data_IF_863735595306
#
_entry.id   IF_863735595306
#
_cell.length_a   1.000
_cell.length_b   1.000
_cell.length_c   1.000
_cell.angle_alpha   90.00
_cell.angle_beta   90.00
_cell.angle_gamma   90.00
#
_symmetry.space_group_name_H-M   'P 1'
#
loop_
_entity.id
_entity.type
_entity.pdbx_description
1 polymer ?
#
# COMPACT_ATOMS: atom_id res chain seq x y z
N UNK A 1 36.36 20.30 14.47
CA UNK A 1 35.03 21.14 14.34
C UNK A 1 34.72 19.76 13.41
N UNK A 2 32.97 19.49 14.23
CA UNK A 2 32.06 18.60 13.86
C UNK A 2 30.85 19.79 12.25
N UNK A 3 31.56 19.31 11.08
CA UNK A 3 30.67 20.13 10.31
C UNK A 3 29.31 19.72 10.76
N UNK A 4 28.19 20.96 10.68
CA UNK A 4 26.59 20.56 10.65
C UNK A 4 26.34 20.46 9.53
N UNK A 5 25.42 19.14 9.46
CA UNK A 5 24.93 18.85 7.72
C UNK A 5 23.90 20.07 7.27
N UNK A 6 23.31 20.32 8.06
CA UNK A 6 22.43 22.06 7.59
C UNK A 6 23.15 23.47 6.65
N UNK A 7 24.64 23.27 7.00
CA UNK A 7 25.22 24.41 6.56
C UNK A 7 26.08 23.75 5.56
N UNK A 8 25.90 22.49 4.69
CA UNK A 8 26.25 22.09 4.08
C UNK A 8 25.97 21.80 2.36
N UNK A 9 26.65 22.50 1.42
CA UNK A 9 26.23 22.16 -0.07
C UNK A 9 27.14 20.95 -0.34
N UNK A 10 26.40 19.85 -0.96
CA UNK A 10 26.90 18.88 -1.64
C UNK A 10 27.27 18.73 -3.01
N UNK A 11 28.03 18.02 -3.33
CA UNK A 11 28.51 17.87 -4.63
C UNK A 11 26.91 17.79 -6.10
N UNK A 12 26.31 17.04 -5.74
CA UNK A 12 24.78 16.73 -6.06
C UNK A 12 24.10 16.80 -4.81
N UNK A 13 22.79 17.35 -5.06
CA UNK A 13 21.62 17.92 -4.33
C UNK A 13 20.66 17.46 -5.18
N UNK A 14 19.64 16.10 -4.37
CA UNK A 14 18.39 15.89 -4.84
C UNK A 14 17.66 15.97 -4.28
N UNK A 15 15.41 16.32 -4.13
CA UNK A 15 14.83 15.80 -3.44
C UNK A 15 14.03 15.46 -4.37
N UNK A 16 13.44 14.04 -4.37
CA UNK A 16 11.94 13.79 -4.88
C UNK A 16 10.93 13.90 -3.95
N UNK A 17 9.66 14.28 -3.93
CA UNK A 17 8.75 14.69 -3.59
C UNK A 17 7.01 13.41 -3.70
N UNK A 18 6.59 12.94 -3.14
CA UNK A 18 5.63 12.09 -3.62
C UNK A 18 4.47 12.58 -2.76
N UNK A 19 3.58 13.05 -3.26
CA UNK A 19 1.90 13.22 -2.78
C UNK A 19 0.88 12.29 -3.49
N UNK A 20 -0.37 11.70 -2.27
CA UNK A 20 -1.16 11.54 -2.86
C UNK A 20 -1.69 12.07 -3.66
N UNK A 21 -2.70 12.49 -4.86
CA UNK A 21 -3.83 13.01 -5.40
C UNK A 21 -4.31 12.47 -6.58
N UNK A 22 -5.96 13.07 -6.63
CA UNK A 22 -7.14 12.54 -7.12
C UNK A 22 -6.68 12.89 -8.64
N UNK A 23 -6.68 11.85 -9.62
CA UNK A 23 -6.63 11.78 -11.15
C UNK A 23 -8.37 11.30 -11.90
N UNK A 24 -8.92 12.43 -12.33
CA UNK A 24 -10.38 12.17 -12.47
C UNK A 24 -10.04 11.34 -14.14
N UNK A 25 -8.90 11.75 -15.06
CA UNK A 25 -9.21 11.20 -16.62
C UNK A 25 -7.82 11.02 -16.45
N UNK A 26 -7.07 10.15 -17.45
CA UNK A 26 -5.63 10.23 -18.01
C UNK A 26 -5.08 11.69 -18.89
N UNK A 27 -3.84 12.04 -17.67
CA UNK A 27 -3.46 13.52 -18.03
C UNK A 27 -3.30 13.33 -19.54
N UNK A 28 -3.19 14.88 -20.63
CA UNK A 28 -2.06 14.77 -21.59
C UNK A 28 -1.05 15.11 -21.50
N UNK A 29 -0.24 14.14 -20.93
CA UNK A 29 1.00 13.82 -20.39
C UNK A 29 1.41 12.61 -21.33
N UNK A 30 3.12 12.91 -21.52
CA UNK A 30 3.67 11.59 -21.95
C UNK A 30 3.39 10.27 -21.27
N UNK A 31 3.40 9.19 -21.66
CA UNK A 31 3.06 8.02 -21.29
C UNK A 31 4.50 7.36 -21.31
N UNK A 32 4.41 6.68 -19.65
CA UNK A 32 6.03 6.36 -18.78
C UNK A 32 5.95 7.14 -17.52
N UNK A 33 7.13 6.69 -17.00
CA UNK A 33 7.93 7.72 -15.99
C UNK A 33 8.94 8.89 -16.80
N UNK A 34 9.15 9.67 -15.39
CA UNK A 34 10.14 10.80 -16.43
C UNK A 34 11.55 9.87 -16.68
N UNK A 35 12.61 10.18 -17.97
CA UNK A 35 13.05 9.39 -18.36
C UNK A 35 14.60 10.17 -18.41
N UNK A 36 15.62 9.72 -17.11
CA UNK A 36 16.72 9.97 -17.00
C UNK A 36 18.02 9.56 -17.74
N UNK A 37 18.80 10.07 -18.51
CA UNK A 37 20.15 9.99 -18.92
C UNK A 37 21.22 9.07 -18.20
N UNK A 38 22.00 8.42 -18.82
CA UNK A 38 23.30 8.04 -18.59
C UNK A 38 24.17 7.66 -19.41
N UNK A 39 24.98 8.54 -20.04
CA UNK A 39 25.75 8.21 -21.23
C UNK A 39 24.85 8.06 -22.48
N UNK A 40 25.02 7.02 -22.87
CA UNK A 40 24.59 6.12 -23.51
C UNK A 40 23.16 5.56 -23.50
N UNK A 41 23.16 5.08 -22.01
CA UNK A 41 21.83 4.77 -21.09
C UNK A 41 20.76 5.82 -21.10
N UNK A 42 19.50 4.65 -21.42
CA UNK A 42 18.02 5.68 -20.79
C UNK A 42 17.12 4.54 -19.77
N UNK A 43 16.95 5.70 -18.96
CA UNK A 43 16.24 5.14 -17.75
C UNK A 43 14.84 4.93 -18.13
N UNK A 44 14.20 4.72 -19.03
CA UNK A 44 12.71 4.74 -19.38
C UNK A 44 12.17 3.59 -18.68
N UNK A 45 10.58 3.65 -19.47
CA UNK A 45 9.76 2.95 -19.07
C UNK A 45 10.62 0.82 -19.49
N UNK A 46 11.18 1.20 -20.95
CA UNK A 46 12.13 -0.22 -21.04
C UNK A 46 12.41 -0.38 -20.53
N UNK A 47 13.89 -0.20 -20.33
CA UNK A 47 14.67 -0.22 -19.52
C UNK A 47 14.41 -0.16 -18.00
N UNK A 48 13.29 -0.03 -17.25
CA UNK A 48 13.12 0.43 -16.01
C UNK A 48 12.14 -1.00 -15.76
N UNK A 49 11.56 -1.50 -16.28
CA UNK A 49 10.49 -2.47 -16.82
C UNK A 49 11.39 -3.90 -15.98
N UNK A 50 12.84 -3.89 -16.86
CA UNK A 50 13.72 -5.47 -16.72
C UNK A 50 14.11 -5.49 -15.33
N UNK A 51 13.86 -4.63 -14.16
CA UNK A 51 14.03 -4.60 -13.14
C UNK A 51 13.41 -5.24 -12.32
N UNK A 52 11.86 -5.38 -12.45
CA UNK A 52 10.89 -5.58 -11.56
C UNK A 52 10.18 -6.87 -12.52
N UNK A 53 9.72 -7.69 -11.47
CA UNK A 53 8.89 -8.56 -12.33
C UNK A 53 7.84 -8.83 -12.74
N UNK A 54 7.42 -9.42 -13.97
CA UNK A 54 6.09 -8.97 -14.86
C UNK A 54 5.15 -8.09 -14.08
N UNK A 55 4.93 -9.22 -12.41
CA UNK A 55 3.87 -7.98 -11.64
C UNK A 55 3.71 -7.05 -11.54
N UNK A 56 5.16 -6.54 -10.77
CA UNK A 56 5.45 -5.09 -10.58
C UNK A 56 5.46 -4.29 -11.31
N UNK A 57 5.87 -4.96 -12.17
CA UNK A 57 5.97 -3.29 -13.70
C UNK A 57 4.64 -3.39 -14.24
N UNK A 58 3.77 -4.44 -14.30
CA UNK A 58 2.42 -3.41 -14.51
C UNK A 58 1.97 -2.68 -14.12
N UNK A 59 1.92 -2.77 -12.41
CA UNK A 59 1.71 -1.72 -11.76
C UNK A 59 2.39 -1.03 -11.63
N UNK A 60 3.62 -0.43 -11.96
CA UNK A 60 4.21 0.84 -11.80
C UNK A 60 4.40 1.50 -13.42
N UNK A 61 4.07 0.58 -14.19
CA UNK A 61 4.55 1.17 -16.11
C UNK A 61 2.93 1.25 -16.63
N UNK A 62 2.34 0.09 -16.24
CA UNK A 62 0.99 0.13 -16.91
C UNK A 62 0.81 -1.17 -18.03
N UNK A 63 0.10 -1.31 -18.70
CA UNK A 63 0.13 -2.33 -20.38
C UNK A 63 0.03 -1.11 -21.53
N UNK A 64 0.08 -1.42 -22.47
CA UNK A 64 -0.24 -0.50 -23.63
C UNK A 64 -1.43 -0.06 -23.91
N UNK A 65 -2.05 -1.13 -23.24
CA UNK A 65 -4.01 -0.95 -23.19
C UNK A 65 -4.50 0.11 -22.58
N UNK A 66 -3.52 0.22 -21.16
CA UNK A 66 -3.95 0.71 -19.56
C UNK A 66 -2.84 1.55 -19.15
N UNK A 67 -2.15 2.70 -19.88
CA UNK A 67 -1.04 2.68 -19.10
C UNK A 67 -1.63 3.12 -17.81
N UNK A 68 -0.66 3.56 -16.70
CA UNK A 68 -0.62 4.10 -15.25
C UNK A 68 -0.02 4.96 -15.37
N UNK A 69 1.20 5.60 -16.06
CA UNK A 69 2.21 6.63 -15.48
C UNK A 69 2.45 7.30 -16.39
N UNK A 70 2.57 8.51 -16.04
CA UNK A 70 2.59 9.82 -16.92
C UNK A 70 4.19 10.70 -16.69
N UNK A 71 4.63 11.80 -17.55
CA UNK A 71 5.40 12.72 -17.19
C UNK A 71 5.18 13.30 -17.80
N UNK A 72 5.91 14.94 -17.52
CA UNK A 72 6.13 16.27 -17.93
C UNK A 72 7.43 16.51 -17.50
N UNK A 73 8.21 17.18 -18.06
CA UNK A 73 9.02 18.13 -17.34
C UNK A 73 8.88 19.51 -17.26
N UNK A 74 9.39 19.96 -16.75
CA UNK A 74 8.89 21.28 -15.61
C UNK A 74 10.07 21.77 -15.36
N UNK A 75 10.26 23.45 -15.86
CA UNK A 75 11.68 23.96 -15.30
C UNK A 75 11.08 25.69 -14.48
N UNK A 76 11.11 24.90 -13.70
CA UNK A 76 10.96 26.09 -12.10
C UNK A 76 11.63 26.27 -11.26
N UNK A 77 11.75 27.12 -10.53
CA UNK A 77 12.45 27.89 -9.33
C UNK A 77 11.91 28.50 -8.49
N UNK A 78 12.20 28.11 -7.32
CA UNK A 78 11.47 28.94 -6.22
C UNK A 78 12.22 28.29 -4.74
N UNK A 79 13.20 29.63 -4.65
CA UNK A 79 14.22 29.96 -3.41
C UNK A 79 15.08 28.62 -3.54
N UNK A 80 15.78 27.75 -3.23
CA UNK A 80 16.73 27.01 -3.59
C UNK A 80 16.24 25.51 -4.09
N UNK A 81 15.13 25.56 -4.70
CA UNK A 81 14.31 24.37 -5.17
C UNK A 81 14.30 24.35 -7.30
N UNK A 82 14.70 23.91 -7.62
CA UNK A 82 14.60 23.77 -8.90
C UNK A 82 14.16 22.36 -9.58
N UNK A 83 12.53 22.49 -9.75
CA UNK A 83 11.83 21.70 -10.13
C UNK A 83 12.12 21.18 -11.45
N UNK A 84 12.62 19.92 -11.90
CA UNK A 84 12.83 19.33 -12.81
C UNK A 84 11.92 18.30 -14.13
N UNK A 85 10.66 18.07 -13.41
CA UNK A 85 9.74 17.02 -14.08
C UNK A 85 8.97 16.81 -12.65
N UNK A 86 7.55 16.29 -13.40
CA UNK A 86 6.43 15.93 -12.76
C UNK A 86 6.09 14.62 -13.42
N UNK A 87 6.16 13.61 -11.99
CA UNK A 87 5.54 11.96 -12.74
C UNK A 87 3.97 12.01 -12.12
N UNK A 88 3.08 11.26 -12.90
CA UNK A 88 1.59 10.88 -12.29
C UNK A 88 1.60 9.23 -12.16
N UNK A 89 1.34 9.03 -10.98
CA UNK A 89 1.25 7.07 -11.37
C UNK A 89 0.03 6.84 -10.48
N UNK A 90 -1.09 6.53 -11.46
CA UNK A 90 -2.36 6.08 -10.91
C UNK A 90 -1.88 4.80 -10.32
N UNK A 91 -2.82 4.84 -8.97
CA UNK A 91 -2.74 3.99 -8.17
C UNK A 91 -4.30 2.97 -7.73
N UNK A 92 -4.90 3.90 -8.73
CA UNK A 92 -6.18 3.25 -8.59
C UNK A 92 -6.86 2.08 -7.80
N UNK A 93 -7.88 2.22 -6.77
CA UNK A 93 -8.25 1.03 -5.96
C UNK A 93 -9.94 0.57 -6.57
N UNK A 94 -10.55 -0.70 -6.38
CA UNK A 94 -11.74 -0.49 -6.22
C UNK A 94 -13.15 0.50 -5.60
N UNK A 95 -12.56 0.65 -4.35
CA UNK A 95 -12.81 1.74 -3.51
C UNK A 95 -12.36 3.79 -4.12
N UNK A 96 -11.23 3.37 -4.32
CA UNK A 96 -11.08 5.21 -5.11
C UNK A 96 -10.42 4.77 -6.34
N UNK A 97 -11.15 5.11 -7.00
CA UNK A 97 -11.13 5.05 -9.00
C UNK A 97 -9.95 6.22 -9.32
N UNK A 98 -10.39 7.27 -8.72
CA UNK A 98 -9.30 8.39 -8.54
C UNK A 98 -7.45 7.87 -8.26
N UNK A 99 -7.47 7.30 -7.03
CA UNK A 99 -6.53 7.04 -6.60
C UNK A 99 -5.25 7.49 -7.26
N UNK A 100 -4.52 8.20 -7.16
CA UNK A 100 -2.83 8.65 -8.03
C UNK A 100 -1.96 9.03 -6.95
N UNK A 101 -0.55 8.97 -7.13
CA UNK A 101 0.63 9.77 -7.08
C UNK A 101 0.94 10.82 -7.51
N UNK A 102 1.22 11.90 -7.12
CA UNK A 102 2.26 12.79 -7.85
C UNK A 102 3.63 13.02 -7.56
N UNK A 103 4.58 12.71 -8.20
CA UNK A 103 6.00 12.91 -7.47
C UNK A 103 6.64 14.00 -8.29
N UNK A 104 7.29 14.82 -7.41
CA UNK A 104 8.00 16.00 -8.05
C UNK A 104 9.79 15.45 -7.62
N UNK A 105 10.27 16.23 -8.89
CA UNK A 105 11.34 15.70 -8.89
C UNK A 105 12.15 17.05 -8.92
N UNK A 106 13.19 17.14 -8.05
CA UNK A 106 14.05 18.83 -7.83
C UNK A 106 15.43 18.70 -7.70
N UNK A 107 16.18 19.32 -8.02
CA UNK A 107 17.88 19.77 -7.51
C UNK A 107 17.46 20.79 -6.48
N UNK A 108 18.01 20.93 -5.52
CA UNK A 108 18.45 21.86 -4.38
C UNK A 108 19.55 22.24 -4.61
N UNK A 109 19.64 23.59 -4.54
CA UNK A 109 20.76 24.43 -4.94
C UNK A 109 21.30 25.63 -3.12
N UNK A 110 22.52 25.38 -3.03
CA UNK A 110 23.27 25.79 -2.00
C UNK A 110 23.34 24.55 -0.59
N UNK A 111 23.44 25.46 0.93
CA UNK A 111 23.44 24.28 2.00
C UNK A 111 21.76 24.08 2.91
N UNK A 112 20.39 23.78 1.57
CA UNK A 112 19.37 24.03 1.94
C UNK A 112 18.81 22.65 1.73
N UNK A 113 19.69 21.29 1.83
CA UNK A 113 18.80 20.09 1.29
C UNK A 113 18.23 19.81 2.72
N UNK A 114 18.72 20.23 3.95
CA UNK A 114 18.15 19.49 5.40
C UNK A 114 16.79 20.48 5.41
N UNK A 115 17.43 22.02 5.51
CA UNK A 115 16.32 22.66 5.77
C UNK A 115 14.88 22.85 5.29
N UNK A 116 15.11 22.52 3.58
CA UNK A 116 14.27 22.39 2.96
C UNK A 116 13.30 21.39 3.41
N UNK A 117 14.05 19.70 3.27
CA UNK A 117 13.38 18.67 4.13
C UNK A 117 12.24 18.76 5.49
N UNK A 118 12.95 19.92 6.27
CA UNK A 118 12.25 20.03 7.72
C UNK A 118 11.32 21.12 7.28
N UNK A 119 11.38 21.96 6.56
CA UNK A 119 10.24 23.05 5.77
C UNK A 119 9.14 22.20 5.23
N UNK A 120 9.33 21.43 4.11
CA UNK A 120 7.97 20.30 3.88
C UNK A 120 7.67 19.41 4.99
N UNK A 121 8.35 18.91 5.53
CA UNK A 121 8.23 17.85 6.79
C UNK A 121 7.31 19.40 7.82
N UNK A 122 7.27 20.25 7.91
CA UNK A 122 6.72 21.06 8.62
C UNK A 122 6.94 20.49 10.21
N UNK A 123 8.82 20.97 9.82
CA UNK A 123 9.23 20.58 11.64
C UNK A 123 8.91 21.93 12.43
N UNK A 124 9.36 21.91 13.45
CA UNK A 124 9.27 23.15 14.75
C UNK A 124 10.71 23.91 14.07
N UNK A 125 9.98 25.42 14.01
CA UNK A 125 11.35 26.38 13.79
C UNK A 125 11.96 25.91 12.44
N UNK A 126 11.81 25.32 11.70
CA UNK A 126 11.82 25.63 10.07
C UNK A 126 11.20 26.70 9.42
N UNK A 127 12.00 26.90 8.13
CA UNK A 127 11.44 27.57 7.38
C UNK A 127 10.19 27.62 6.68
N UNK A 128 9.44 28.53 6.12
CA UNK A 128 8.10 28.28 5.29
C UNK A 128 8.27 27.48 4.70
N UNK A 129 7.24 26.17 4.50
CA UNK A 129 7.18 25.19 3.34
C UNK A 129 7.46 25.83 1.77
N UNK A 130 8.52 25.49 0.90
CA UNK A 130 8.93 25.89 -0.17
C UNK A 130 7.94 25.42 -1.17
N UNK A 131 7.03 24.56 -0.80
CA UNK A 131 5.62 24.10 -1.58
C UNK A 131 4.86 24.59 -1.48
N UNK A 132 4.64 26.07 -0.82
CA UNK A 132 3.31 27.18 -0.58
C UNK A 132 3.83 28.11 -1.87
N UNK A 133 3.22 28.20 -2.90
CA UNK A 133 3.52 29.26 -3.78
C UNK A 133 3.74 28.62 -5.05
N UNK A 134 5.07 29.26 -5.90
CA UNK A 134 5.24 28.28 -7.25
C UNK A 134 4.93 27.33 -7.51
N UNK A 135 5.74 26.81 -6.67
CA UNK A 135 5.70 25.14 -6.32
C UNK A 135 4.75 24.27 -5.53
N UNK A 136 3.40 24.90 -5.36
CA UNK A 136 2.59 24.38 -4.65
C UNK A 136 1.88 23.32 -5.89
N UNK A 137 1.59 22.16 -4.96
CA UNK A 137 0.83 21.27 -5.83
C UNK A 137 -0.49 21.25 -6.34
N UNK A 138 -1.42 21.78 -6.24
CA UNK A 138 -2.37 22.73 -6.42
C UNK A 138 -2.06 23.53 -7.57
N UNK A 139 -1.28 24.16 -7.68
CA UNK A 139 -0.70 24.95 -9.04
C UNK A 139 0.15 24.35 -10.04
N UNK A 140 1.10 23.34 -9.57
CA UNK A 140 1.55 22.47 -10.77
C UNK A 140 0.89 21.65 -11.12
N UNK A 141 -0.19 20.76 -10.57
CA UNK A 141 -1.19 19.54 -11.20
C UNK A 141 -2.74 20.68 -11.72
N UNK A 142 -3.00 22.01 -11.65
CA UNK A 142 -3.93 22.23 -11.94
C UNK A 142 -4.68 21.74 -13.31
N UNK A 143 -5.99 21.43 -13.12
CA UNK A 143 -6.70 21.02 -14.09
C UNK A 143 -6.34 19.79 -14.78
N UNK A 144 -5.05 19.47 -13.95
CA UNK A 144 -5.09 17.35 -14.23
C UNK A 144 -5.37 16.72 -13.09
N UNK A 145 -4.51 17.07 -11.90
CA UNK A 145 -5.23 16.21 -10.84
C UNK A 145 -5.28 17.29 -9.24
N UNK A 146 -6.06 16.87 -8.44
CA UNK A 146 -6.35 17.55 -7.36
C UNK A 146 -5.78 16.71 -6.10
N UNK A 147 -4.71 17.52 -5.36
CA UNK A 147 -3.77 17.13 -4.08
C UNK A 147 -5.16 16.35 -3.09
N UNK A 148 -4.76 15.54 -2.46
CA UNK A 148 -5.34 14.60 -1.38
C UNK A 148 -5.04 15.28 -0.36
N UNK A 149 -5.76 15.92 0.50
CA UNK A 149 -5.84 16.85 1.72
C UNK A 149 -6.28 15.81 2.72
N UNK A 150 -5.79 14.59 3.37
CA UNK A 150 -6.87 13.55 3.72
C UNK A 150 -6.68 14.22 5.50
N UNK A 151 -8.17 14.18 5.30
CA UNK A 151 -8.80 15.09 6.70
C UNK A 151 -9.10 13.85 7.42
N UNK A 152 -8.26 12.31 7.62
CA UNK A 152 -8.63 11.38 8.28
C UNK A 152 -7.43 11.20 9.78
N UNK A 153 -8.18 11.25 10.82
CA UNK A 153 -6.95 11.24 11.73
C UNK A 153 -6.31 10.75 12.22
N UNK A 154 -5.74 10.42 11.48
CA UNK A 154 -4.49 9.05 11.39
C UNK A 154 -3.99 8.86 9.90
N UNK A 155 -4.38 9.55 8.89
CA UNK A 155 -3.44 9.83 7.54
C UNK A 155 -2.02 11.13 7.89
N UNK A 156 -0.94 10.33 7.90
CA UNK A 156 0.28 11.29 7.99
C UNK A 156 -0.08 11.92 6.33
N UNK A 157 -0.88 13.00 5.78
CA UNK A 157 -1.22 13.63 5.19
C UNK A 157 0.22 14.90 4.64
N UNK A 158 1.36 13.92 4.87
CA UNK A 158 2.61 14.93 4.68
C UNK A 158 2.82 14.27 3.62
N UNK A 159 3.85 14.85 2.57
CA UNK A 159 4.39 14.57 1.53
C UNK A 159 5.72 13.56 2.13
N UNK A 160 5.55 12.46 1.43
CA UNK A 160 6.94 11.59 1.57
C UNK A 160 8.55 12.32 0.69
N UNK A 161 9.35 12.53 1.35
CA UNK A 161 10.39 12.91 0.70
C UNK A 161 11.48 12.00 0.58
N UNK A 162 12.07 12.46 -0.32
CA UNK A 162 13.51 11.09 -0.78
C UNK A 162 14.19 12.28 -1.37
N UNK A 163 15.46 11.72 -0.52
CA UNK A 163 16.88 12.88 -0.37
C UNK A 163 18.07 11.92 -1.25
N UNK A 164 18.84 13.36 -1.79
CA UNK A 164 19.98 12.19 -1.99
C UNK A 164 21.03 13.45 -2.14
N UNK A 165 22.06 12.71 -1.73
CA UNK A 165 23.60 14.15 -1.07
C UNK A 165 24.73 13.23 -1.33
N UNK A 166 25.54 14.04 -2.37
CA UNK A 166 26.68 13.38 -2.24
C UNK A 166 27.57 14.42 -1.97
N UNK A 167 28.68 14.29 -1.37
CA UNK A 167 29.42 14.52 -0.43
C UNK A 167 30.68 15.14 -1.49
N UNK A 168 31.42 16.36 -1.22
CA UNK A 168 32.62 17.66 -1.87
C UNK A 168 33.73 16.66 -1.08
N UNK A 169 35.18 17.29 -1.62
CA UNK A 169 35.95 16.75 -0.61
C UNK A 169 36.34 17.24 0.37
N UNK A 170 35.93 18.08 0.73
CA UNK A 170 35.75 18.70 2.23
C UNK A 170 35.18 18.44 3.59
N UNK A 171 34.11 17.22 3.14
CA UNK A 171 32.90 16.61 4.00
C UNK A 171 33.19 15.13 3.96
N UNK A 172 33.95 14.77 3.73
CA UNK A 172 34.63 13.39 3.40
C UNK A 172 35.21 12.87 4.98
N UNK A 173 35.78 13.68 5.48
CA UNK A 173 36.79 13.23 7.01
C UNK A 173 34.83 13.00 7.97
N UNK A 174 33.81 13.54 7.86
CA UNK A 174 32.97 13.25 8.63
C UNK A 174 32.24 12.13 8.14
N UNK A 175 32.41 11.73 7.03
CA UNK A 175 31.67 10.40 6.06
C UNK A 175 32.66 9.17 6.18
N UNK A 176 33.51 8.90 6.16
CA UNK A 176 34.90 8.30 6.08
C UNK A 176 35.92 9.02 6.96
N UNK A 177 36.03 7.35 7.63
CA UNK A 177 37.83 7.43 7.87
C UNK A 177 38.71 6.21 7.97
N UNK A 178 39.38 6.17 6.87
CA UNK A 178 40.06 5.39 5.73
C UNK A 178 38.62 4.59 5.09
N UNK A 179 38.94 3.14 5.45
CA UNK A 179 37.99 1.88 5.23
C UNK A 179 36.79 2.44 5.69
N UNK A 180 36.77 2.76 6.78
CA UNK A 180 35.34 3.20 7.90
C UNK A 180 34.28 3.70 7.46
N UNK A 181 33.46 3.63 7.83
CA UNK A 181 31.98 4.08 8.14
C UNK A 181 31.74 4.93 9.29
N UNK A 182 32.42 6.30 10.10
CA UNK A 182 32.06 6.67 11.38
C UNK A 182 30.50 7.01 11.33
N UNK A 183 30.17 7.12 12.41
CA UNK A 183 29.09 7.30 13.07
C UNK A 183 28.19 8.55 12.68
N UNK A 184 29.15 9.35 12.40
CA UNK A 184 28.50 10.41 11.92
C UNK A 184 27.99 10.77 10.42
N UNK A 185 28.28 9.30 9.68
CA UNK A 185 28.17 9.22 8.16
C UNK A 185 26.14 8.92 8.61
N UNK A 186 26.17 7.97 9.59
CA UNK A 186 24.65 7.40 9.92
C UNK A 186 23.78 8.06 10.79
N UNK A 187 24.73 9.71 11.39
CA UNK A 187 23.66 10.63 11.90
C UNK A 187 23.26 11.55 10.68
N UNK A 188 23.72 11.76 9.76
CA UNK A 188 23.52 12.48 8.79
C UNK A 188 22.53 11.81 7.94
N UNK A 189 22.72 10.58 7.70
CA UNK A 189 21.99 9.90 6.55
C UNK A 189 20.42 9.42 7.53
N UNK A 190 20.11 9.35 8.83
CA UNK A 190 19.24 9.20 9.83
C UNK A 190 18.43 10.92 9.88
N UNK A 191 19.70 12.06 9.52
CA UNK A 191 18.96 13.55 9.79
C UNK A 191 17.97 13.69 8.42
N UNK A 192 18.68 13.16 7.15
CA UNK A 192 18.10 13.42 6.08
C UNK A 192 16.79 12.32 5.62
N UNK A 193 16.97 11.44 6.02
CA UNK A 193 15.63 10.33 6.08
C UNK A 193 14.22 10.70 6.93
N UNK A 194 14.83 11.18 8.29
CA UNK A 194 13.61 12.11 9.19
C UNK A 194 13.22 13.40 8.76
N UNK A 195 14.00 14.01 8.30
CA UNK A 195 13.74 15.53 8.52
C UNK A 195 13.98 16.28 9.02
N UNK A 196 15.20 15.75 10.29
CA UNK A 196 15.49 16.39 11.44
C UNK A 196 16.43 16.51 11.62
N UNK A 197 16.80 17.46 12.99
CA UNK A 197 18.14 17.56 13.40
C UNK A 197 17.65 17.16 14.62
N UNK A 198 19.17 17.28 15.62
CA UNK A 198 19.26 16.64 17.39
C UNK A 198 18.10 17.94 18.06
N UNK A 199 17.89 18.97 17.39
CA UNK A 199 16.96 19.91 18.13
C UNK A 199 15.35 19.65 17.73
N UNK A 200 15.34 18.93 17.01
CA UNK A 200 14.20 18.36 16.50
C UNK A 200 13.65 17.37 17.08
N UNK A 201 14.61 16.63 17.24
CA UNK A 201 14.66 14.68 18.30
C UNK A 201 16.02 14.79 18.56
N UNK A 202 16.52 15.00 19.99
CA UNK A 202 17.81 14.69 20.12
C UNK A 202 17.37 12.49 20.59
N UNK A 203 18.56 12.36 19.71
CA UNK A 203 18.57 10.88 19.32
C UNK A 203 20.07 10.41 20.47
N UNK A 204 19.63 9.51 21.34
CA UNK A 204 20.50 8.96 22.64
C UNK A 204 21.41 8.60 21.50
N UNK A 205 22.49 8.78 21.69
CA UNK A 205 23.89 7.85 20.90
C UNK A 205 23.72 6.19 21.07
N UNK A 206 22.92 5.97 22.31
CA UNK A 206 23.24 4.55 22.68
C UNK A 206 21.61 3.79 21.92
N UNK A 207 20.71 4.51 20.87
CA UNK A 207 19.59 4.35 20.07
C UNK A 207 20.09 4.47 18.59
N UNK A 208 21.31 5.30 18.20
CA UNK A 208 21.64 4.78 17.11
C UNK A 208 21.77 4.14 16.45
N UNK A 209 22.21 3.04 17.31
CA UNK A 209 22.86 1.72 16.52
C UNK A 209 21.97 0.44 15.76
N UNK A 210 20.79 0.96 16.88
CA UNK A 210 19.05 0.28 16.44
C UNK A 210 18.93 0.58 15.71
N UNK A 211 18.61 1.87 15.47
CA UNK A 211 17.91 2.67 14.54
C UNK A 211 18.76 2.73 13.07
N UNK A 212 19.72 2.63 12.73
CA UNK A 212 20.58 2.07 11.82
C UNK A 212 20.78 0.47 11.69
N UNK A 213 20.48 -0.30 12.39
CA UNK A 213 20.34 -1.45 11.51
C UNK A 213 19.83 -1.59 10.69
N UNK A 214 18.55 -0.82 10.24
CA UNK A 214 17.98 -0.78 8.98
C UNK A 214 18.61 -0.23 7.83
N UNK A 215 19.67 0.21 7.99
CA UNK A 215 20.63 1.07 7.02
C UNK A 215 21.13 0.08 5.54
N UNK A 216 20.54 0.45 4.54
CA UNK A 216 20.83 -0.44 3.66
C UNK A 216 22.29 -0.07 2.82
N UNK A 217 22.55 -0.55 2.70
CA UNK A 217 24.76 -0.19 2.21
C UNK A 217 24.61 -0.91 0.94
N UNK A 218 23.86 -0.16 0.19
CA UNK A 218 24.10 -0.31 -1.27
C UNK A 218 25.23 -0.52 -1.71
N UNK A 219 26.53 0.16 -1.35
CA UNK A 219 28.09 0.05 -1.55
C UNK A 219 29.03 0.47 -0.75
N UNK A 220 30.06 0.16 -0.91
CA UNK A 220 31.00 1.09 0.12
C UNK A 220 30.67 2.47 0.07
N UNK A 221 30.51 2.91 -1.03
CA UNK A 221 30.61 4.58 -1.52
C UNK A 221 29.38 5.34 -1.38
N UNK A 222 28.08 4.51 -0.71
CA UNK A 222 26.69 5.12 -0.57
C UNK A 222 26.14 3.87 0.34
N UNK A 223 24.68 4.33 1.05
CA UNK A 223 23.90 4.21 2.03
C UNK A 223 22.76 4.69 1.68
N UNK A 224 21.51 3.70 1.92
CA UNK A 224 20.67 4.48 2.11
C UNK A 224 19.70 4.26 3.38
N UNK A 225 18.67 5.03 3.88
CA UNK A 225 17.85 4.77 4.94
C UNK A 225 16.43 4.90 4.30
N UNK A 226 15.48 4.48 5.07
CA UNK A 226 14.01 4.08 4.53
C UNK A 226 13.78 4.79 6.16
N UNK A 227 12.51 5.34 6.25
CA UNK A 227 11.77 5.47 7.54
C UNK A 227 10.60 5.95 7.11
N UNK A 228 9.09 6.19 8.01
CA UNK A 228 8.07 6.31 7.58
C UNK A 228 7.34 7.50 6.68
N UNK A 229 8.41 8.30 6.61
CA UNK A 229 8.13 10.17 6.49
C UNK A 229 8.78 10.24 5.07
N UNK A 230 9.97 9.51 4.95
CA UNK A 230 11.09 9.55 3.94
C UNK A 230 12.45 8.61 3.81
N UNK A 231 12.83 8.93 2.74
CA UNK A 231 13.93 8.12 2.59
C UNK A 231 15.32 9.42 2.70
N UNK A 232 16.37 8.20 2.41
CA UNK A 232 17.69 8.99 2.02
C UNK A 232 19.12 8.49 1.50
N UNK A 233 19.02 9.21 0.56
CA UNK A 233 20.55 8.36 0.14
C UNK A 233 21.81 9.33 0.14
N UNK A 234 22.94 8.89 0.58
CA UNK A 234 24.18 9.46 1.22
C UNK A 234 25.25 9.16 0.66
N UNK A 235 26.02 9.39 -0.33
CA UNK A 235 27.43 9.37 -0.79
C UNK A 235 28.19 9.28 0.87
N UNK A 236 29.43 8.41 0.58
CA UNK A 236 30.46 7.82 1.41
C UNK A 236 31.96 9.12 0.70
N UNK A 237 32.48 8.81 -0.14
CA UNK A 237 33.58 9.34 -0.64
C UNK A 237 33.14 10.52 -1.29
N UNK A 238 34.27 11.60 -1.91
CA UNK A 238 34.09 13.06 -2.61
C UNK A 238 33.80 12.26 -4.16
N UNK A 239 32.52 13.14 -4.33
CA UNK A 239 32.55 13.28 -5.66
C UNK A 239 32.62 14.16 -6.91
N UNK A 240 33.38 13.43 -7.44
CA UNK A 240 34.52 14.22 -8.61
C UNK A 240 33.58 14.89 -9.65
N UNK A 241 32.30 15.00 -9.45
CA UNK A 241 31.36 15.70 -11.01
C UNK A 241 31.39 14.57 -12.44
N UNK A 242 31.33 14.97 -12.90
CA UNK A 242 30.88 14.21 -14.36
C UNK A 242 31.55 12.88 -14.25
N UNK A 243 30.95 11.87 -15.06
CA UNK A 243 31.49 10.42 -15.00
C UNK A 243 32.10 9.58 -13.64
N UNK A 244 31.67 10.32 -12.59
CA UNK A 244 32.20 9.90 -11.26
C UNK A 244 30.31 8.53 -11.24
N UNK A 245 31.20 7.44 -10.23
CA UNK A 245 30.04 6.85 -9.89
C UNK A 245 28.52 7.11 -9.29
N UNK A 246 28.75 8.52 -8.96
CA UNK A 246 27.42 9.27 -8.14
C UNK A 246 26.52 9.73 -9.65
N UNK A 247 26.79 9.72 -10.77
CA UNK A 247 26.09 10.01 -12.05
C UNK A 247 25.36 8.62 -11.85
N UNK A 248 25.69 7.53 -12.02
CA UNK A 248 24.94 6.12 -11.79
C UNK A 248 23.70 6.32 -10.64
N UNK A 249 24.33 6.53 -9.14
CA UNK A 249 23.52 6.83 -8.31
C UNK A 249 22.43 8.11 -8.35
N UNK A 250 22.74 8.96 -9.27
CA UNK A 250 21.48 10.00 -9.16
C UNK A 250 20.87 9.97 -10.15
N UNK A 251 20.76 8.49 -11.03
CA UNK A 251 20.01 8.32 -11.95
C UNK A 251 18.74 7.21 -11.17
N UNK A 252 19.85 6.31 -10.32
CA UNK A 252 18.61 5.08 -9.59
C UNK A 252 18.26 5.81 -8.67
N UNK A 253 18.21 6.37 -7.84
CA UNK A 253 17.30 6.96 -6.97
C UNK A 253 16.08 7.77 -7.18
N UNK A 254 16.28 8.35 -8.63
CA UNK A 254 15.49 8.76 -9.27
C UNK A 254 14.34 7.89 -9.91
N UNK A 255 14.80 6.57 -10.21
CA UNK A 255 14.25 5.56 -11.34
C UNK A 255 13.85 4.42 -10.19
N UNK A 256 14.86 3.33 -10.67
CA UNK A 256 14.73 2.02 -10.03
C UNK A 256 14.00 2.10 -8.64
N UNK A 257 15.21 2.97 -7.57
CA UNK A 257 15.09 2.60 -6.12
C UNK A 257 13.64 3.81 -5.54
N UNK A 258 13.31 4.70 -6.46
CA UNK A 258 12.09 5.73 -6.31
C UNK A 258 10.91 4.27 -6.81
N UNK A 259 11.11 3.49 -7.61
CA UNK A 259 10.05 2.92 -8.26
C UNK A 259 9.83 1.80 -7.03
N UNK A 260 10.83 1.10 -5.86
CA UNK A 260 10.91 0.54 -5.55
C UNK A 260 9.89 0.89 -4.12
N UNK A 261 10.26 2.15 -3.70
CA UNK A 261 9.46 2.74 -2.84
C UNK A 261 7.83 3.61 -3.05
N UNK A 262 7.84 3.53 -4.54
CA UNK A 262 6.51 4.01 -5.32
C UNK A 262 5.87 2.80 -4.94
N UNK A 263 6.24 1.87 -5.39
CA UNK A 263 5.60 0.06 -5.12
C UNK A 263 5.40 -0.13 -3.74
N UNK A 264 5.95 -0.06 -2.69
CA UNK A 264 6.01 0.63 -1.42
C UNK A 264 4.06 0.81 -0.72
N UNK A 265 4.79 1.70 -1.29
CA UNK A 265 3.40 2.80 -0.90
C UNK A 265 1.45 2.26 -1.68
N UNK A 266 2.12 2.13 -2.97
CA UNK A 266 1.44 1.13 -3.64
C UNK A 266 0.68 0.11 -2.93
N UNK A 267 1.62 -0.83 -2.29
CA UNK A 267 0.97 -1.88 -1.36
C UNK A 267 0.52 -1.58 0.66
N UNK A 268 1.15 -0.45 0.47
CA UNK A 268 0.23 0.09 2.25
C UNK A 268 -1.17 0.34 1.40
N UNK A 269 -1.36 1.28 0.86
CA UNK A 269 -2.84 2.00 0.46
C UNK A 269 -3.82 0.66 0.39
N UNK A 270 -3.38 0.35 -0.75
CA UNK A 270 -4.22 -1.61 -0.86
C UNK A 270 -4.35 -2.02 0.30
N UNK A 271 -3.37 -2.46 1.04
CA UNK A 271 -3.60 -3.17 2.75
C UNK A 271 -4.39 -2.38 3.57
N UNK A 272 -4.16 -0.81 3.59
CA UNK A 272 -5.27 -0.13 4.28
C UNK A 272 -6.80 -0.43 3.83
N UNK A 273 -7.15 -0.09 2.61
CA UNK A 273 -8.58 -0.80 1.68
C UNK A 273 -8.57 -2.20 2.22
N UNK A 274 -8.02 -2.77 1.87
CA UNK A 274 -8.19 -4.41 2.83
C UNK A 274 -8.66 -4.34 4.29
N UNK A 275 -7.95 -3.88 5.02
CA UNK A 275 -8.23 -3.30 6.58
C UNK A 275 -9.96 -2.96 6.71
N UNK A 276 -10.07 -2.10 5.90
CA UNK A 276 -11.28 -1.37 5.61
C UNK A 276 -12.36 -2.33 5.14
N UNK A 277 -11.91 -2.71 4.04
CA UNK A 277 -13.21 -4.07 3.59
C UNK A 277 -13.37 -4.82 4.88
N UNK A 278 -12.66 -5.26 5.62
CA UNK A 278 -12.56 -5.94 6.43
C UNK A 278 -13.58 -6.13 7.73
N UNK A 279 -13.19 -4.66 8.18
CA UNK A 279 -14.06 -3.84 9.32
C UNK A 279 -15.14 -3.82 9.01
N UNK A 280 -15.90 -3.33 7.40
CA UNK A 280 -17.00 -3.16 7.03
C UNK A 280 -17.86 -4.56 6.29
N UNK A 281 -17.04 -5.61 6.62
CA UNK A 281 -17.60 -7.06 6.25
C UNK A 281 -19.31 -7.27 6.69
N UNK A 282 -19.42 -6.81 8.16
CA UNK A 282 -20.53 -7.44 8.94
C UNK A 282 -21.32 -6.13 8.63
N UNK A 283 -21.27 -4.96 7.67
CA UNK A 283 -22.34 -4.13 7.83
C UNK A 283 -23.60 -4.17 6.54
N UNK A 284 -23.88 -5.24 6.52
CA UNK A 284 -25.39 -5.26 6.01
C UNK A 284 -25.90 -6.61 5.43
N UNK A 285 -26.75 -6.88 4.25
CA UNK A 285 -27.35 -7.98 3.89
C UNK A 285 -26.14 -8.83 3.57
N UNK A 286 -26.33 -9.86 2.99
CA UNK A 286 -26.05 -11.26 2.75
C UNK A 286 -24.36 -10.98 2.98
N UNK A 287 -23.37 -11.42 3.45
CA UNK A 287 -22.44 -11.68 4.59
C UNK A 287 -21.57 -12.46 3.32
N UNK A 288 -22.33 -13.59 3.27
CA UNK A 288 -21.48 -14.88 2.56
C UNK A 288 -21.16 -14.18 1.35
N UNK A 289 -21.85 -13.22 0.53
CA UNK A 289 -21.42 -12.42 -0.90
C UNK A 289 -19.96 -11.75 -0.79
N UNK A 290 -20.15 -10.60 0.57
CA UNK A 290 -19.03 -10.06 0.79
C UNK A 290 -17.86 -10.60 1.33
N UNK A 291 -17.91 -11.78 2.17
CA UNK A 291 -16.74 -12.29 2.41
C UNK A 291 -16.00 -12.78 0.72
N UNK A 292 -17.29 -13.54 0.34
CA UNK A 292 -16.33 -14.09 -1.28
C UNK A 292 -15.56 -12.83 -1.68
N UNK A 293 -16.04 -11.65 -1.92
CA UNK A 293 -15.73 -10.56 -2.56
C UNK A 293 -14.40 -10.12 -2.12
N UNK A 294 -14.48 -10.12 -0.66
CA UNK A 294 -12.90 -9.84 -0.02
C UNK A 294 -11.98 -11.11 0.06
N UNK A 295 -12.28 -12.10 -0.52
CA UNK A 295 -10.72 -13.27 -0.60
C UNK A 295 -10.92 -12.91 -1.76
N UNK A 296 -11.64 -12.37 -3.06
CA UNK A 296 -10.92 -12.41 -4.23
C UNK A 296 -10.31 -11.13 -4.32
N UNK A 297 -10.93 -10.08 -3.31
CA UNK A 297 -10.02 -9.01 -3.40
C UNK A 297 -8.50 -9.07 -2.77
N UNK A 298 -8.32 -10.23 -2.10
CA UNK A 298 -7.40 -10.49 -1.22
C UNK A 298 -6.12 -11.71 -2.13
N UNK A 299 -7.20 -12.00 -3.01
CA UNK A 299 -6.16 -13.02 -4.01
C UNK A 299 -5.62 -12.08 -5.11
N UNK A 300 -6.40 -11.07 -5.63
CA UNK A 300 -6.14 -10.24 -6.36
C UNK A 300 -4.81 -9.52 -6.17
N UNK A 301 -4.57 -9.03 -5.00
CA UNK A 301 -3.56 -8.26 -3.97
C UNK A 301 -2.42 -9.24 -3.93
N UNK A 302 -2.72 -10.19 -3.76
CA UNK A 302 -1.55 -11.48 -3.77
C UNK A 302 -0.90 -11.54 -4.74
N UNK A 303 -1.67 -11.82 -5.62
CA UNK A 303 -1.39 -12.04 -7.00
C UNK A 303 -0.56 -10.79 -7.85
N UNK A 304 -0.47 -9.80 -7.31
CA UNK A 304 -0.26 -8.68 -8.53
C UNK A 304 0.47 -7.86 -7.82
N UNK A 305 0.53 -7.56 -6.33
CA UNK A 305 1.61 -6.84 -5.21
C UNK A 305 2.39 -7.33 -4.44
N UNK A 306 2.01 -8.55 -3.68
CA UNK A 306 3.05 -9.02 -2.86
C UNK A 306 3.55 -10.19 -2.93
N UNK A 307 4.48 -10.41 -3.63
CA UNK A 307 5.66 -11.16 -3.47
C UNK A 307 6.77 -11.16 -3.26
N UNK A 308 7.31 -12.10 -2.64
CA UNK A 308 9.15 -12.11 -1.91
C UNK A 308 9.74 -11.53 -2.57
N UNK A 309 10.23 -11.34 -3.94
CA UNK A 309 11.34 -11.30 -5.01
C UNK A 309 10.34 -10.17 -5.94
N UNK A 310 9.85 -9.28 -5.65
CA UNK A 310 9.83 -8.34 -6.90
C UNK A 310 10.66 -7.43 -7.59
N UNK A 311 12.09 -7.30 -7.40
CA UNK A 311 13.09 -7.61 -7.78
C UNK A 311 13.81 -8.33 -8.27
N UNK A 312 14.69 -8.40 -9.43
CA UNK A 312 16.17 -9.15 -9.65
C UNK A 312 17.33 -7.87 -9.17
N UNK A 313 17.12 -6.87 -8.71
CA UNK A 313 18.09 -6.05 -8.16
C UNK A 313 18.50 -6.34 -6.55
N UNK A 314 19.46 -6.56 -6.09
CA UNK A 314 19.05 -6.37 -4.68
C UNK A 314 19.04 -5.19 -3.56
N UNK A 315 19.82 -4.06 -4.07
CA UNK A 315 19.28 -2.99 -3.32
C UNK A 315 17.85 -2.39 -3.79
N UNK A 316 17.48 -2.67 -4.80
CA UNK A 316 15.73 -2.55 -4.78
C UNK A 316 15.00 -2.95 -3.41
N UNK A 317 15.29 -4.25 -3.86
CA UNK A 317 14.65 -5.11 -3.12
C UNK A 317 14.53 -4.67 -1.44
N UNK A 318 16.01 -4.65 -0.97
CA UNK A 318 16.19 -3.88 0.38
C UNK A 318 15.40 -2.41 0.69
N UNK A 319 15.60 -1.87 -0.53
CA UNK A 319 14.48 -0.75 0.09
C UNK A 319 12.80 -0.64 0.29
N UNK A 320 12.51 -1.47 -0.67
CA UNK A 320 11.22 -2.27 -0.62
C UNK A 320 11.10 -2.74 0.59
N UNK A 321 11.77 -3.87 1.07
CA UNK A 321 11.90 -4.43 2.37
C UNK A 321 11.55 -3.45 3.45
N UNK A 322 12.70 -2.63 3.51
CA UNK A 322 12.80 -1.56 4.27
C UNK A 322 12.02 -0.44 4.46
N UNK A 323 11.06 -0.01 3.81
CA UNK A 323 9.90 0.23 3.26
C UNK A 323 8.57 -0.61 4.05
N UNK A 324 8.27 -1.58 3.60
CA UNK A 324 7.41 -2.50 4.32
C UNK A 324 7.74 -3.02 5.67
N UNK A 325 8.84 -2.77 6.23
CA UNK A 325 9.07 -3.03 7.78
C UNK A 325 8.93 -1.94 8.49
N UNK A 326 8.37 -0.52 7.62
CA UNK A 326 8.19 0.94 8.48
C UNK A 326 6.86 0.71 9.03
N UNK A 327 6.31 0.18 7.88
CA UNK A 327 4.60 0.18 7.79
C UNK A 327 4.19 -1.00 8.49
N UNK A 328 4.50 -2.24 8.60
CA UNK A 328 4.82 -3.27 9.20
C UNK A 328 3.45 -4.00 8.18
N UNK A 329 3.92 -3.62 7.15
CA UNK A 329 2.84 -4.41 6.24
C UNK A 329 2.78 -6.27 6.00
N UNK A 330 3.95 -6.60 6.45
CA UNK A 330 3.64 -8.18 6.06
C UNK A 330 3.20 -8.58 7.60
N UNK A 331 3.30 -7.70 8.73
CA UNK A 331 2.12 -8.06 10.04
C UNK A 331 0.70 -8.23 9.68
N UNK A 332 0.41 -6.74 8.81
CA UNK A 332 -0.61 -6.12 8.99
C UNK A 332 -1.34 -7.16 7.69
N UNK A 333 -0.65 -7.34 6.48
CA UNK A 333 -1.53 -8.49 5.67
C UNK A 333 -1.48 -9.96 6.31
N UNK A 334 -0.78 -10.26 7.58
CA UNK A 334 -0.89 -11.44 8.08
C UNK A 334 -2.11 -11.76 8.87
N UNK A 335 -2.28 -10.36 9.74
CA UNK A 335 -3.70 -10.46 10.38
C UNK A 335 -4.44 -10.59 9.46
N UNK A 336 -4.99 -9.54 8.36
CA UNK A 336 -6.10 -9.55 7.33
C UNK A 336 -6.51 -10.73 7.00
N UNK A 337 -5.07 -12.09 6.49
CA UNK A 337 -5.34 -13.24 6.47
C UNK A 337 -6.09 -14.20 7.40
N UNK A 338 -5.48 -13.79 8.08
CA UNK A 338 -5.96 -14.68 9.02
C UNK A 338 -7.75 -14.10 9.92
N UNK A 339 -7.91 -12.99 10.07
CA UNK A 339 -9.54 -12.71 10.01
C UNK A 339 -10.26 -13.15 8.73
N UNK A 340 -9.62 -12.78 7.80
CA UNK A 340 -10.62 -13.09 6.79
C UNK A 340 -10.74 -14.74 6.88
N UNK A 341 -10.06 -15.56 7.46
CA UNK A 341 -10.23 -17.09 7.50
C UNK A 341 -11.29 -17.22 8.52
N UNK A 342 -11.17 -16.70 9.61
CA UNK A 342 -12.42 -16.67 10.04
C UNK A 342 -13.64 -16.49 10.18
N UNK A 343 -13.80 -15.19 9.12
CA UNK A 343 -15.07 -14.74 8.90
C UNK A 343 -15.83 -16.10 7.35
N UNK A 344 -14.65 -16.61 6.57
CA UNK A 344 -15.22 -18.12 6.02
C UNK A 344 -15.22 -18.83 6.65
N UNK A 345 -14.87 -19.23 7.64
CA UNK A 345 -15.36 -20.21 8.49
C UNK A 345 -16.82 -20.28 9.51
N UNK A 346 -17.04 -18.89 9.87
CA UNK A 346 -18.40 -18.15 10.57
C UNK A 346 -19.88 -18.61 9.31
N UNK A 347 -19.15 -17.64 7.62
CA UNK A 347 -20.04 -18.03 7.11
C UNK A 347 -20.60 -19.73 6.67
N UNK A 348 -19.44 -20.42 6.40
CA UNK A 348 -19.30 -21.71 6.21
C UNK A 348 -20.30 -22.31 7.59
N UNK A 349 -20.37 -22.13 8.53
CA UNK A 349 -20.81 -22.69 9.44
C UNK A 349 -22.42 -22.41 9.54
N UNK A 350 -22.41 -21.10 9.05
CA UNK A 350 -24.01 -20.49 9.04
C UNK A 350 -24.35 -21.33 7.77
N UNK A 351 -24.03 -21.89 7.06
CA UNK A 351 -24.58 -22.13 5.72
C UNK A 351 -24.66 -23.70 5.83
N UNK A 352 -24.12 -24.41 6.42
CA UNK A 352 -23.91 -25.57 7.37
C UNK A 352 -25.61 -26.03 8.14
N UNK A 353 -25.52 -24.76 9.03
CA UNK A 353 -26.61 -24.94 9.80
C UNK A 353 -28.15 -24.98 9.24
N UNK A 354 -27.52 -23.69 7.92
CA UNK A 354 -29.18 -23.95 7.37
C UNK A 354 -29.53 -24.71 6.60
N UNK A 355 -28.39 -25.43 6.17
CA UNK A 355 -28.43 -26.95 5.28
C UNK A 355 -28.93 -28.19 5.86
N UNK A 356 -28.70 -28.00 6.98
CA UNK A 356 -29.11 -28.96 8.31
C UNK A 356 -30.68 -28.57 8.56
N UNK A 357 -30.77 -27.30 8.94
CA UNK A 357 -32.26 -26.71 9.24
C UNK A 357 -33.43 -27.23 8.13
N UNK A 358 -33.04 -26.51 6.95
CA UNK A 358 -33.68 -27.01 5.99
C UNK A 358 -33.73 -28.66 5.30
N UNK A 359 -32.99 -29.56 5.33
CA UNK A 359 -32.94 -30.58 5.56
C UNK A 359 -33.92 -31.44 6.60
N UNK A 360 -33.57 -30.86 7.53
CA UNK A 360 -34.55 -31.12 8.68
C UNK A 360 -35.75 -30.51 8.66
N UNK A 361 -36.60 -29.65 8.08
CA UNK A 361 -37.85 -29.19 7.31
C UNK A 361 -37.90 -30.60 6.98
N UNK A 362 -37.98 -30.62 5.84
CA UNK A 362 -38.12 -31.47 4.72
C UNK A 362 -38.20 -32.73 5.20
N UNK A 363 -37.61 -33.76 5.88
CA UNK A 363 -37.48 -34.75 6.81
C UNK A 363 -38.81 -34.59 7.83
N UNK A 364 -39.29 -33.69 8.70
CA UNK A 364 -40.27 -33.77 9.26
C UNK A 364 -41.50 -33.62 8.42
N UNK A 365 -41.41 -32.99 7.18
CA UNK A 365 -42.76 -32.98 6.25
C UNK A 365 -42.55 -34.22 5.69
N UNK A 366 -41.69 -34.59 5.21
CA UNK A 366 -41.64 -35.65 3.95
C UNK A 366 -42.07 -36.49 4.74
N UNK A 367 -41.25 -37.02 5.88
CA UNK A 367 -41.48 -38.25 6.37
C UNK A 367 -42.62 -38.95 6.03
N UNK A 368 -43.50 -38.37 7.41
CA UNK A 368 -45.41 -38.40 7.67
C UNK A 368 -45.93 -38.67 6.35
N UNK A 369 -45.59 -37.66 5.53
CA UNK A 369 -46.90 -37.52 4.33
C UNK A 369 -46.14 -38.44 3.15
N UNK A 370 -45.23 -38.73 3.42
CA UNK A 370 -44.64 -39.92 2.15
C UNK A 370 -44.92 -41.46 2.70
N UNK A 371 -44.71 -41.45 3.99
CA UNK A 371 -45.39 -42.41 4.89
C UNK A 371 -47.07 -42.81 4.82
N UNK A 372 -47.91 -41.70 5.22
CA UNK A 372 -48.99 -41.80 4.88
C UNK A 372 -49.56 -41.95 3.53
N UNK A 373 -49.06 -41.97 2.68
CA UNK A 373 -49.66 -41.53 0.97
C UNK A 373 -48.95 -43.25 0.70
N UNK A 374 -47.79 -43.84 0.81
CA UNK A 374 -47.13 -45.37 0.64
C UNK A 374 -48.13 -45.72 1.59
N UNK A 375 -48.38 -46.04 2.53
CA UNK A 375 -49.77 -46.85 3.50
C UNK A 375 -51.09 -46.82 2.69
N UNK A 376 -51.37 -45.19 1.91
CA UNK A 376 -52.66 -45.61 1.08
C UNK A 376 -52.44 -46.48 -0.34
N UNK A 377 -51.38 -46.27 -1.10
CA UNK A 377 -50.89 -46.89 -2.40
C UNK A 377 -51.22 -48.54 -1.86
N UNK A 378 -50.19 -49.14 -0.70
CA UNK A 378 -50.23 -50.16 -0.76
C UNK A 378 -52.13 -51.23 -0.39
N UNK A 379 -52.69 -50.07 0.57
CA UNK A 379 -54.25 -50.77 1.04
C UNK A 379 -55.15 -50.78 -0.71
N UNK A 380 -54.68 -50.58 -1.71
CA UNK A 380 -55.24 -50.07 -2.68
C UNK A 380 -56.98 -48.68 -2.52
N UNK A 381 -56.84 -48.13 -1.35
CA UNK A 381 -57.87 -47.14 -1.12
C UNK A 381 -58.21 -46.46 -1.86
N UNK A 382 -59.57 -46.84 -2.22
CA UNK A 382 -59.98 -45.69 -3.47
C UNK A 382 -61.30 -44.30 -2.28
N UNK A 383 -61.33 -44.56 -1.33
CA UNK A 383 -62.52 -43.88 -0.55
C UNK A 383 -61.44 -42.42 -0.35
N UNK A 384 -62.45 -41.54 -0.93
CA UNK A 384 -61.91 -39.77 -0.54
C UNK A 384 -61.38 -39.46 1.21
N UNK A 385 -62.57 -40.03 2.15
CA UNK A 385 -62.44 -40.23 3.20
C UNK A 385 -61.10 -40.44 4.00
N UNK A 386 -60.49 -41.79 3.82
CA UNK A 386 -59.52 -42.73 3.86
C UNK A 386 -58.11 -41.47 3.28
N UNK A 387 -57.68 -40.86 2.12
CA UNK A 387 -57.31 -40.05 1.93
C UNK A 387 -56.83 -38.76 3.10
N UNK A 388 -57.91 -38.32 3.30
CA UNK A 388 -58.25 -36.87 4.49
C UNK A 388 -58.04 -37.77 5.97
N UNK A 389 -58.14 -38.83 5.97
CA UNK A 389 -57.76 -39.28 7.75
C UNK A 389 -56.03 -39.23 7.26
N UNK A 390 -55.27 -39.78 6.32
CA UNK A 390 -53.94 -40.05 6.48
C UNK A 390 -53.53 -38.40 6.28
N UNK A 391 -54.12 -38.06 5.42
CA UNK A 391 -53.55 -36.03 5.63
C UNK A 391 -53.45 -35.39 7.18
N UNK A 392 -54.97 -35.90 7.64
CA UNK A 392 -55.20 -35.43 9.09
C UNK A 392 -54.07 -35.88 10.28
N UNK A 393 -53.97 -36.87 10.17
CA UNK A 393 -52.70 -37.79 10.73
C UNK A 393 -51.34 -37.49 10.67
N UNK A 394 -51.19 -37.30 9.35
CA UNK A 394 -49.64 -37.09 8.69
C UNK A 394 -49.21 -35.57 9.03
N UNK A 395 -50.94 -34.29 8.84
CA UNK A 395 -50.36 -33.25 9.42
C UNK A 395 -50.15 -32.70 11.20
N UNK A 396 -51.06 -34.40 11.78
CA UNK A 396 -51.04 -33.97 13.62
C UNK A 396 -49.46 -34.63 13.61
N UNK A 397 -48.77 -35.48 12.84
CA UNK A 397 -47.75 -36.34 13.38
C UNK A 397 -46.19 -35.22 12.44
N UNK A 398 -46.82 -34.23 12.17
CA UNK A 398 -45.79 -32.74 11.49
C UNK A 398 -46.01 -32.17 12.56
N UNK A 399 -46.99 -31.69 13.39
CA UNK A 399 -46.92 -31.15 14.15
C UNK A 399 -46.35 -31.26 15.51
N UNK A 400 -46.72 -32.58 15.80
CA UNK A 400 -46.05 -33.03 17.22
C UNK A 400 -44.45 -33.41 16.81
N UNK A 401 -43.83 -33.32 15.55
CA UNK A 401 -42.36 -33.15 15.40
C UNK A 401 -41.91 -31.76 15.10
N UNK A 402 -42.44 -30.64 15.26
CA UNK A 402 -42.39 -29.73 15.51
C UNK A 402 -42.32 -29.15 17.15
N UNK A 403 -43.14 -30.06 17.80
CA UNK A 403 -42.72 -29.59 19.11
C UNK A 403 -41.90 -30.26 19.67
N UNK A 404 -41.12 -31.00 19.44
CA UNK A 404 -39.84 -32.08 19.69
C UNK A 404 -38.42 -30.95 19.64
N UNK A 405 -37.73 -31.34 20.49
CA UNK A 405 -36.42 -30.67 20.96
C UNK A 405 -35.68 -30.39 19.57
N UNK A 406 -35.55 -31.49 18.44
CA UNK A 406 -35.11 -31.16 17.51
C UNK A 406 -35.65 -30.23 16.66
N UNK A 407 -37.46 -30.78 16.83
CA UNK A 407 -38.27 -29.64 15.51
C UNK A 407 -37.95 -28.42 16.10
N UNK A 408 -37.84 -27.81 17.03
CA UNK A 408 -38.10 -26.50 17.61
C UNK A 408 -36.45 -25.52 17.14
N UNK A 409 -35.01 -26.83 17.19
CA UNK A 409 -33.73 -26.48 16.90
C UNK A 409 -33.87 -25.90 15.37
N UNK A 410 -34.75 -26.73 14.59
CA UNK A 410 -34.87 -26.62 13.27
C UNK A 410 -36.10 -25.52 12.88
N UNK A 411 -36.79 -25.01 13.69
CA UNK A 411 -37.87 -23.93 13.62
C UNK A 411 -37.24 -22.28 14.30
N UNK A 412 -36.35 -22.66 14.75
CA UNK A 412 -35.05 -21.39 15.40
C UNK A 412 -33.68 -21.31 14.12
N UNK A 413 -33.46 -21.97 13.84
CA UNK A 413 -33.15 -22.36 12.79
C UNK A 413 -33.73 -21.51 11.31
N UNK A 414 -34.77 -21.13 11.08
CA UNK A 414 -35.65 -20.61 10.10
C UNK A 414 -35.65 -19.23 10.47
N UNK A 415 -36.53 -19.19 11.76
CA UNK A 415 -36.50 -17.68 12.38
C UNK A 415 -35.77 -16.48 12.14
N UNK A 416 -34.35 -17.43 12.61
CA UNK A 416 -33.24 -16.24 11.94
C UNK A 416 -32.83 -15.82 10.92
N UNK A 417 -33.39 -16.66 9.62
CA UNK A 417 -33.48 -16.31 8.48
C UNK A 417 -34.98 -15.33 7.98
N UNK A 418 -35.88 -15.25 8.55
CA UNK A 418 -36.98 -14.08 8.68
C UNK A 418 -36.49 -12.66 9.59
N UNK A 419 -35.88 -12.93 10.67
CA UNK A 419 -35.30 -11.76 11.11
C UNK A 419 -34.10 -10.70 10.24
N UNK A 420 -33.06 -11.71 9.81
CA UNK A 420 -32.06 -10.74 8.73
C UNK A 420 -32.88 -10.71 7.81
N UNK A 421 -33.93 -10.40 7.11
CA UNK A 421 -34.07 -10.23 5.70
C UNK A 421 -34.99 -8.55 5.58
N UNK A 422 -35.15 -7.93 6.47
CA UNK A 422 -35.47 -6.39 7.29
C UNK A 422 -34.26 -5.79 7.08
#
# INVERSE_FOLDING_TARGET
MTTELRHLTGARQALTVILPVRLAAPPPWEEGPLPFALGSRRADTATRQTYFTPSAARVLYGTPERPCRWHRFENRTHGPLHLHGIELLRTATARHPGAALAVLHFMVEGPALLDTLRAIGHRHSADPDPLEGPLAPEALLAGVAVPDTSEAPFAIARPYTIAFLTPRAAHTPALRQGDRLPATADQWLWSLASRSTAADFPLAPELLPSQMEHAVRISADWSALVLRHGAAFLGHRPDHGDGDFYDFGAVHHRTIYLDALLLGTVQRDHIDELTEALSGVFDGPKLGARVAALETQIAGFRSTYWRQHLTAHGPANELLLAYQAQYRLPDRFTEILAEAADYARLVQTQDNQQIAGALGVLTILGLPLGTALSILQVLDDHAPAHLLLALATAALATALAFTTRYGRLVLSSLRNRVGRGR
#
